data_IF_338079614846
#
_entry.id   IF_338079614846
#
_cell.length_a   1.000
_cell.length_b   1.000
_cell.length_c   1.000
_cell.angle_alpha   90.00
_cell.angle_beta   90.00
_cell.angle_gamma   90.00
#
_symmetry.space_group_name_H-M   'P 1'
#
loop_
_entity.id
_entity.type
_entity.pdbx_description
1 polymer ?
#
# COMPACT_ATOMS: atom_id res chain seq x y z
N UNK A 1 1.90 11.44 13.68
CA UNK A 1 0.90 11.09 13.49
C UNK A 1 0.41 9.23 12.93
N UNK A 2 -0.61 8.69 13.45
CA UNK A 2 -1.21 7.84 13.61
C UNK A 2 -1.40 6.88 12.33
N UNK A 3 -0.93 6.24 11.51
CA UNK A 3 -1.31 5.64 10.41
C UNK A 3 -2.15 4.48 9.99
N UNK A 4 -2.87 4.01 9.17
CA UNK A 4 -3.46 3.06 8.66
C UNK A 4 -3.20 2.47 7.73
N UNK A 5 -3.44 1.13 7.13
CA UNK A 5 -3.03 0.22 6.09
C UNK A 5 -3.30 0.95 5.18
N UNK A 6 -4.68 1.56 4.59
CA UNK A 6 -4.74 2.13 3.67
C UNK A 6 -3.91 3.39 2.90
N UNK A 7 -3.30 4.03 3.91
CA UNK A 7 -2.41 4.99 3.62
C UNK A 7 -1.19 4.60 3.60
N UNK A 8 -0.82 3.55 3.60
CA UNK A 8 0.49 2.64 3.55
C UNK A 8 0.14 1.80 2.07
N UNK A 9 -1.05 1.58 2.09
CA UNK A 9 -1.00 0.67 0.31
C UNK A 9 -1.70 2.00 -0.62
N UNK A 10 -1.79 3.20 -0.44
CA UNK A 10 -2.40 4.13 -1.19
C UNK A 10 -1.05 4.98 -1.66
N UNK A 11 -0.09 5.25 -1.05
CA UNK A 11 1.28 5.75 -1.10
C UNK A 11 2.27 4.63 -1.71
N UNK A 12 2.19 3.60 -1.34
CA UNK A 12 2.95 2.31 -2.09
C UNK A 12 2.89 2.01 -3.31
N UNK A 13 1.23 1.98 -3.68
CA UNK A 13 0.95 1.46 -5.14
C UNK A 13 0.39 2.79 -5.93
N UNK A 14 0.66 3.93 -5.73
CA UNK A 14 -0.44 5.14 -6.27
C UNK A 14 -1.44 5.23 -6.70
N UNK A 15 -2.07 4.74 -5.75
CA UNK A 15 -3.76 4.48 -6.22
C UNK A 15 -4.02 6.28 -5.79
N UNK A 16 -4.60 6.31 -7.02
CA UNK A 16 -5.66 7.37 -7.53
C UNK A 16 -7.21 7.54 -7.20
N UNK A 17 -7.35 8.75 -6.85
CA UNK A 17 -6.93 10.09 -6.45
C UNK A 17 -6.00 10.45 -4.87
N UNK A 18 -6.09 8.99 -4.61
CA UNK A 18 -5.83 9.20 -2.90
C UNK A 18 -4.45 9.07 -2.80
N UNK A 19 -3.74 8.56 -3.73
CA UNK A 19 -1.96 8.70 -3.81
C UNK A 19 -1.27 10.59 -3.62
N UNK A 20 -2.21 11.22 -4.18
CA UNK A 20 -2.09 12.29 -4.09
C UNK A 20 -2.50 13.06 -2.87
N UNK A 21 -3.46 12.50 -2.17
CA UNK A 21 -3.49 12.58 -0.95
C UNK A 21 -3.12 12.43 0.27
N UNK A 22 -2.15 11.52 0.14
CA UNK A 22 -1.16 10.63 1.43
C UNK A 22 0.20 11.01 1.22
N UNK A 23 0.39 11.67 0.26
CA UNK A 23 1.93 11.96 -0.88
C UNK A 23 2.71 13.04 0.02
N UNK A 24 2.16 14.18 1.44
CA UNK A 24 2.61 14.37 1.93
C UNK A 24 3.29 13.84 3.15
N UNK A 25 2.32 12.84 3.73
CA UNK A 25 2.13 12.47 4.93
C UNK A 25 3.42 11.69 5.11
N UNK A 26 4.44 10.92 4.60
CA UNK A 26 5.91 10.68 4.60
C UNK A 26 6.80 11.99 4.96
N UNK A 27 6.31 12.87 4.75
CA UNK A 27 6.93 14.16 4.86
C UNK A 27 7.44 14.97 6.41
N UNK A 28 5.84 14.02 6.65
CA UNK A 28 5.89 14.34 8.32
C UNK A 28 6.54 13.52 9.41
N UNK A 29 7.41 14.85 10.51
CA UNK A 29 8.62 13.85 11.30
C UNK A 29 8.36 12.66 12.22
N UNK A 30 6.77 12.43 12.61
CA UNK A 30 6.64 11.42 13.34
C UNK A 30 5.74 10.88 12.88
N UNK A 31 5.61 9.72 12.26
CA UNK A 31 5.00 8.46 12.18
C UNK A 31 4.97 7.17 12.85
N UNK A 32 3.63 7.00 13.47
CA UNK A 32 3.26 5.67 14.43
C UNK A 32 2.42 4.96 13.09
N UNK A 33 2.58 3.49 14.06
CA UNK A 33 1.57 2.61 13.49
C UNK A 33 1.86 1.11 14.39
N UNK A 34 0.84 0.62 14.23
CA UNK A 34 0.94 -0.78 14.98
C UNK A 34 1.28 -2.08 14.11
N UNK A 35 1.56 -3.17 15.01
CA UNK A 35 2.13 -4.11 13.94
C UNK A 35 1.04 -5.15 13.81
N UNK A 36 -0.23 -4.60 13.99
CA UNK A 36 -1.31 -5.47 13.35
C UNK A 36 -1.68 -4.41 11.53
N UNK A 37 -1.56 -2.78 12.17
CA UNK A 37 -1.56 -2.31 10.53
C UNK A 37 -0.39 -2.68 9.98
N UNK A 38 1.02 -3.26 9.81
CA UNK A 38 1.90 -3.72 9.43
C UNK A 38 2.09 -4.78 8.63
N UNK A 39 1.00 -6.34 9.61
CA UNK A 39 0.94 -7.50 8.86
C UNK A 39 -0.32 -7.24 7.62
N UNK A 40 -1.18 -6.43 8.23
CA UNK A 40 -2.63 -5.99 6.84
C UNK A 40 -1.88 -5.62 5.86
N UNK A 41 -1.22 -4.05 5.87
CA UNK A 41 -0.55 -3.94 4.75
C UNK A 41 0.26 -4.78 3.72
N UNK A 42 1.46 -5.67 4.93
CA UNK A 42 1.88 -6.86 4.45
C UNK A 42 1.19 -8.21 3.19
N UNK A 43 0.41 -7.97 3.94
CA UNK A 43 -0.57 -9.29 3.14
C UNK A 43 -1.13 -8.44 2.08
N UNK A 44 -1.81 -7.49 2.12
CA UNK A 44 -2.40 -6.93 1.59
C UNK A 44 -1.49 -6.80 -0.29
N UNK A 45 -0.03 -5.94 0.04
CA UNK A 45 0.64 -6.18 -1.04
C UNK A 45 1.29 -7.27 -1.40
N UNK A 46 1.36 -8.66 -0.79
CA UNK A 46 2.01 -9.72 -0.83
C UNK A 46 0.66 -10.44 -1.96
N UNK A 47 -0.66 -10.11 -1.97
CA UNK A 47 -1.87 -10.23 -2.93
C UNK A 47 -1.81 -9.44 -3.99
N UNK A 48 -1.90 -8.21 -3.96
CA UNK A 48 -1.74 -7.40 -4.74
C UNK A 48 -0.79 -7.63 -5.85
N UNK A 49 0.42 -8.38 -5.74
CA UNK A 49 1.34 -8.44 -6.32
C UNK A 49 1.46 -10.12 -6.67
N UNK A 50 1.08 -11.13 -6.12
CA UNK A 50 0.89 -11.87 -6.69
C UNK A 50 -0.44 -12.10 -7.84
N UNK A 51 -1.43 -11.76 -7.46
CA UNK A 51 -2.36 -11.02 -8.79
C UNK A 51 -1.79 -10.91 -9.60
N UNK A 52 -1.19 -9.82 -10.13
CA UNK A 52 -0.67 -9.08 -10.91
C UNK A 52 0.04 -9.91 -11.32
N UNK A 53 1.05 -10.84 -10.91
CA UNK A 53 2.18 -11.73 -11.73
C UNK A 53 1.41 -12.71 -12.12
N UNK A 54 0.26 -13.35 -11.78
CA UNK A 54 -0.71 -14.38 -12.33
C UNK A 54 -1.55 -13.45 -13.45
N UNK A 55 -2.02 -12.50 -13.96
CA UNK A 55 -2.41 -11.97 -14.68
C UNK A 55 -1.59 -11.58 -15.72
N UNK A 56 -0.20 -11.00 -15.50
CA UNK A 56 0.65 -10.48 -16.63
C UNK A 56 1.22 -12.56 -16.97
N UNK A 57 1.63 -13.04 -16.25
CA UNK A 57 1.34 -14.54 -16.52
C UNK A 57 0.50 -15.38 -17.24
N UNK A 58 -1.15 -14.73 -17.57
CA UNK A 58 -2.29 -15.42 -17.62
C UNK A 58 -2.15 -14.68 -19.43
N UNK A 59 -1.54 -13.48 -19.51
CA UNK A 59 -2.30 -12.84 -20.92
C UNK A 59 -0.91 -13.18 -21.85
N UNK A 60 -0.22 -14.07 -21.68
CA UNK A 60 0.88 -14.66 -22.35
C UNK A 60 0.72 -16.46 -23.21
N UNK A 61 -0.89 -16.28 -23.18
CA UNK A 61 -1.42 -17.66 -23.67
C UNK A 61 -2.63 -17.99 -24.31
#
# INVERSE_FOLDING_TARGET
>A
MFIDTNVIVYYLHAVEPYANIVEPYPRSEELATSLRVVDEALFTLIRVKAWRDRVLRGWRT
#
